data_IF_853921047868
#
_entry.id   IF_853921047868
#
_cell.length_a   1.000
_cell.length_b   1.000
_cell.length_c   1.000
_cell.angle_alpha   90.00
_cell.angle_beta   90.00
_cell.angle_gamma   90.00
#
_symmetry.space_group_name_H-M   'P 1'
#
loop_
_entity.id
_entity.type
_entity.pdbx_description
1 polymer ?
#
# COMPACT_ATOMS: atom_id res chain seq x y z
N UNK A 1 37.48 28.81 -78.61
CA UNK A 1 36.93 29.88 -77.98
C UNK A 1 36.16 30.22 -76.67
N UNK A 2 36.48 31.17 -76.11
CA UNK A 2 35.71 31.24 -74.35
C UNK A 2 34.66 31.88 -74.42
N UNK A 3 33.53 30.91 -73.63
CA UNK A 3 32.55 31.39 -73.37
C UNK A 3 31.98 30.95 -71.84
N UNK A 4 31.96 32.40 -71.28
CA UNK A 4 31.32 32.56 -69.86
C UNK A 4 29.72 33.03 -69.53
N UNK A 5 29.90 32.17 -68.52
CA UNK A 5 28.94 32.66 -66.90
C UNK A 5 27.82 32.09 -67.93
N UNK A 6 26.20 32.08 -66.82
CA UNK A 6 26.54 32.88 -65.20
C UNK A 6 26.17 32.12 -64.29
N UNK A 7 25.87 32.27 -62.98
CA UNK A 7 25.95 32.04 -61.19
C UNK A 7 24.02 32.22 -61.55
N UNK A 8 23.46 31.29 -60.69
CA UNK A 8 22.12 31.95 -60.05
C UNK A 8 22.24 30.97 -59.05
N UNK A 9 22.47 31.72 -58.22
CA UNK A 9 22.18 31.42 -56.48
C UNK A 9 20.37 31.78 -56.29
N UNK A 10 19.64 30.56 -55.17
CA UNK A 10 18.33 30.73 -54.32
C UNK A 10 18.92 29.70 -53.49
N UNK A 11 18.45 30.13 -52.65
CA UNK A 11 17.73 30.23 -51.42
C UNK A 11 17.22 28.87 -51.06
N UNK A 12 16.83 28.94 -49.75
CA UNK A 12 16.82 28.25 -48.61
C UNK A 12 15.44 27.39 -48.61
N UNK A 13 15.36 25.98 -48.16
CA UNK A 13 14.31 25.37 -47.57
C UNK A 13 14.86 24.55 -46.58
N UNK A 14 14.73 24.85 -45.07
CA UNK A 14 15.00 23.40 -43.97
C UNK A 14 13.76 22.79 -43.97
N UNK A 15 14.09 21.45 -44.54
CA UNK A 15 13.25 20.32 -44.37
C UNK A 15 13.17 19.95 -42.86
N UNK A 16 12.25 20.57 -42.06
CA UNK A 16 12.39 20.26 -40.79
C UNK A 16 11.17 18.88 -40.90
N UNK A 17 12.21 18.05 -40.52
CA UNK A 17 11.79 16.32 -40.44
C UNK A 17 12.08 15.77 -39.23
N UNK A 18 11.02 15.99 -39.12
CA UNK A 18 10.62 15.61 -37.13
C UNK A 18 10.29 14.33 -37.12
N UNK A 19 12.15 14.30 -36.28
CA UNK A 19 12.94 13.00 -36.10
C UNK A 19 11.88 12.55 -34.63
N UNK A 20 10.87 11.52 -34.76
CA UNK A 20 10.09 11.10 -33.23
C UNK A 20 10.98 11.53 -31.90
N UNK A 21 10.12 12.62 -31.30
CA UNK A 21 10.20 12.29 -30.12
C UNK A 21 9.59 10.97 -29.38
N UNK A 22 10.76 10.05 -29.36
CA UNK A 22 10.95 8.84 -28.31
C UNK A 22 10.05 9.47 -27.21
N UNK A 23 8.91 9.19 -27.27
CA UNK A 23 8.02 8.90 -26.06
C UNK A 23 8.94 7.82 -24.98
N UNK A 24 10.21 8.53 -24.59
CA UNK A 24 10.53 7.97 -23.09
C UNK A 24 9.22 7.65 -22.01
N UNK A 25 7.86 7.37 -22.19
CA UNK A 25 7.33 7.04 -21.56
C UNK A 25 8.29 6.62 -20.71
N UNK A 26 9.10 7.09 -19.40
CA UNK A 26 9.28 6.87 -18.06
C UNK A 26 7.57 6.28 -17.44
N UNK A 27 6.87 4.94 -17.65
CA UNK A 27 6.11 4.30 -17.91
C UNK A 27 6.57 3.99 -16.23
N UNK A 28 6.08 4.82 -14.90
CA UNK A 28 6.30 4.75 -13.69
C UNK A 28 6.31 3.25 -13.07
N UNK A 29 7.63 2.94 -12.65
CA UNK A 29 8.46 1.33 -12.65
C UNK A 29 7.57 1.31 -10.83
N UNK A 30 6.25 1.20 -10.88
CA UNK A 30 5.30 0.60 -9.67
C UNK A 30 4.34 -0.05 -10.23
N UNK A 31 4.14 -1.01 -8.88
CA UNK A 31 2.86 -1.64 -8.96
C UNK A 31 3.05 -2.62 -8.27
N UNK A 32 4.53 -3.12 -7.87
CA UNK A 32 4.23 -4.01 -6.50
C UNK A 32 3.92 -4.22 -5.75
N UNK A 33 3.11 -2.83 -5.20
CA UNK A 33 2.35 -3.03 -4.39
C UNK A 33 1.40 -1.82 -4.37
N UNK A 34 -0.33 -2.35 -4.51
CA UNK A 34 -1.11 -1.22 -4.27
C UNK A 34 -1.07 -0.84 -2.80
N UNK A 35 -0.55 0.21 -2.65
CA UNK A 35 -0.93 0.94 -1.34
C UNK A 35 -2.22 2.65 -1.45
N UNK A 36 -3.25 2.14 -0.88
CA UNK A 36 -4.82 3.06 -0.56
C UNK A 36 -4.51 3.59 0.69
N UNK A 37 -3.59 4.68 0.89
CA UNK A 37 -3.64 5.31 2.08
C UNK A 37 -5.34 5.76 2.39
N UNK A 38 -5.71 6.19 1.99
CA UNK A 38 -7.44 6.98 2.11
C UNK A 38 -8.32 5.54 2.78
N UNK A 39 -7.69 4.44 1.95
CA UNK A 39 -8.05 3.18 2.50
C UNK A 39 -8.02 2.54 3.94
N UNK A 40 -6.35 2.36 4.10
CA UNK A 40 -5.92 2.10 5.33
C UNK A 40 -4.02 2.84 5.18
N UNK A 41 -3.83 2.67 6.39
CA UNK A 41 -2.23 3.42 6.33
C UNK A 41 -1.45 1.88 7.40
N UNK A 42 -2.77 1.06 8.19
CA UNK A 42 -2.05 -0.36 8.63
C UNK A 42 -2.28 -1.46 7.45
N UNK A 43 -2.57 -1.23 6.45
CA UNK A 43 -3.12 -2.67 5.45
C UNK A 43 -2.90 -2.06 4.17
N UNK A 44 -2.09 -3.08 3.30
CA UNK A 44 -1.69 -2.58 1.75
C UNK A 44 -1.55 -3.82 1.18
N UNK A 45 -2.15 -4.33 -0.22
CA UNK A 45 -2.05 -5.04 -0.70
C UNK A 45 -0.81 -5.39 -1.82
N UNK A 46 -0.70 -6.51 -2.35
CA UNK A 46 0.13 -7.04 -3.63
C UNK A 46 -0.45 -6.88 -4.84
N UNK A 47 0.38 -5.78 -5.59
CA UNK A 47 -0.37 -4.98 -6.84
C UNK A 47 0.07 -6.24 -7.95
N UNK A 48 -0.32 -6.04 -8.77
CA UNK A 48 -0.49 -6.57 -10.14
C UNK A 48 0.93 -7.08 -10.84
N UNK A 49 1.64 -6.95 -9.97
CA UNK A 49 3.39 -7.05 -10.89
C UNK A 49 3.98 -7.90 -9.09
N UNK A 50 3.31 -8.18 -8.53
CA UNK A 50 3.66 -8.59 -6.82
C UNK A 50 3.64 -10.45 -7.34
N UNK A 51 4.64 -11.33 -6.56
CA UNK A 51 5.84 -10.72 -6.33
C UNK A 51 6.32 -10.80 -7.49
N UNK A 52 7.99 -10.16 -7.25
CA UNK A 52 9.21 -10.28 -8.28
C UNK A 52 9.56 -11.28 -7.85
N UNK A 53 10.18 -12.01 -7.82
CA UNK A 53 10.81 -13.43 -7.07
C UNK A 53 12.00 -13.13 -7.17
N UNK A 54 12.54 -12.18 -8.17
CA UNK A 54 14.54 -11.94 -7.76
C UNK A 54 14.18 -10.98 -7.16
N UNK A 55 13.31 -10.48 -6.27
CA UNK A 55 13.22 -9.27 -5.41
C UNK A 55 12.98 -10.22 -3.64
N UNK A 56 12.89 -10.99 -3.94
CA UNK A 56 12.33 -11.77 -2.47
C UNK A 56 13.55 -12.59 -2.06
N UNK A 57 13.93 -12.56 -0.37
CA UNK A 57 14.12 -13.07 0.47
C UNK A 57 14.03 -14.60 0.02
N UNK A 58 15.09 -15.63 0.78
CA UNK A 58 14.80 -16.96 0.63
C UNK A 58 13.79 -17.52 1.13
N UNK A 59 13.23 -16.94 2.19
CA UNK A 59 12.00 -17.15 3.95
C UNK A 59 10.88 -17.00 2.90
N UNK A 60 10.62 -15.44 2.25
CA UNK A 60 9.41 -14.98 1.50
C UNK A 60 9.26 -16.08 -0.06
N UNK A 61 10.48 -16.65 -0.68
CA UNK A 61 10.23 -17.64 -1.32
C UNK A 61 9.83 -18.85 -0.90
N UNK A 62 9.73 -19.32 0.48
CA UNK A 62 9.57 -20.65 0.76
C UNK A 62 7.83 -20.63 1.43
N UNK A 63 8.32 -19.19 1.98
CA UNK A 63 6.09 -18.87 2.52
C UNK A 63 5.49 -18.64 1.32
N UNK A 64 5.56 -17.85 0.23
CA UNK A 64 5.18 -17.64 -1.20
C UNK A 64 4.85 -19.43 -1.94
N UNK A 65 5.96 -20.47 -2.01
CA UNK A 65 6.07 -21.45 -2.15
C UNK A 65 4.75 -22.20 -1.77
N UNK A 66 4.85 -22.35 -0.29
CA UNK A 66 3.62 -23.36 0.42
C UNK A 66 2.28 -22.34 0.46
N UNK A 67 2.18 -20.83 0.39
CA UNK A 67 0.98 -20.48 0.61
C UNK A 67 0.48 -19.39 -0.17
N UNK A 68 1.28 -19.61 -1.23
CA UNK A 68 0.90 -18.44 -2.43
C UNK A 68 0.84 -17.08 -2.20
N UNK A 69 -0.01 -16.22 -2.80
CA UNK A 69 -0.19 -14.89 -2.74
C UNK A 69 -0.85 -14.59 -1.62
N UNK A 70 -0.33 -13.39 -0.44
CA UNK A 70 -0.73 -13.30 0.57
C UNK A 70 -2.09 -12.11 0.25
N UNK A 71 -3.45 -12.35 0.56
CA UNK A 71 -4.39 -11.59 0.39
C UNK A 71 -4.18 -9.97 0.95
N UNK A 72 -2.73 -9.88 2.02
CA UNK A 72 -2.49 -8.28 2.21
C UNK A 72 -1.09 -8.24 2.90
N UNK A 73 -0.86 -7.11 3.07
CA UNK A 73 0.39 -6.94 4.28
C UNK A 73 -0.11 -5.83 5.28
N UNK A 74 -0.16 -6.55 6.65
CA UNK A 74 -0.12 -5.57 7.51
C UNK A 74 1.53 -4.65 8.10
N UNK A 75 1.28 -3.68 8.53
CA UNK A 75 2.35 -2.72 8.92
C UNK A 75 2.44 -2.20 9.69
N UNK A 76 4.02 -2.76 10.18
CA UNK A 76 4.59 -2.75 11.74
C UNK A 76 4.19 -1.53 12.38
N UNK A 77 3.70 -0.69 12.63
CA UNK A 77 4.13 0.72 13.14
C UNK A 77 4.65 0.44 14.56
N UNK A 78 4.17 -1.10 15.48
CA UNK A 78 5.14 -1.08 16.75
C UNK A 78 5.26 -1.90 16.40
N UNK A 79 6.43 -2.94 17.52
CA UNK A 79 6.84 -4.31 17.30
C UNK A 79 5.94 -5.49 18.05
N UNK A 80 4.58 -4.85 18.43
CA UNK A 80 3.79 -5.76 18.58
C UNK A 80 2.98 -5.84 18.06
N UNK A 81 2.93 -4.82 16.61
CA UNK A 81 2.04 -4.99 15.43
C UNK A 81 0.57 -4.59 15.97
N UNK A 82 0.41 -3.49 17.28
CA UNK A 82 -0.51 -2.98 17.47
C UNK A 82 -0.86 -2.02 16.11
N UNK A 83 -2.65 -1.85 15.64
CA UNK A 83 -3.00 -1.38 14.98
C UNK A 83 -2.65 0.06 15.24
N UNK A 84 -2.68 1.62 14.32
CA UNK A 84 -2.04 2.78 15.00
C UNK A 84 -3.46 3.55 14.31
N UNK A 85 -4.26 4.64 15.04
CA UNK A 85 -4.76 5.34 14.26
C UNK A 85 -4.45 6.34 13.25
N UNK A 86 -4.63 6.42 12.27
CA UNK A 86 -3.74 7.46 11.43
C UNK A 86 -3.72 9.10 12.44
N UNK A 87 -4.18 9.35 13.15
CA UNK A 87 -3.65 10.93 14.19
C UNK A 87 -2.91 10.31 15.07
N UNK A 88 -2.18 8.85 15.48
CA UNK A 88 -1.25 8.23 15.79
C UNK A 88 0.14 8.32 14.84
N UNK A 89 -0.48 8.50 13.82
CA UNK A 89 0.99 8.21 12.93
C UNK A 89 0.87 9.73 12.05
N UNK A 90 0.28 10.76 12.19
CA UNK A 90 0.44 12.62 10.99
C UNK A 90 2.48 12.57 10.73
N UNK A 91 3.32 12.78 11.86
CA UNK A 91 4.56 12.37 11.99
C UNK A 91 4.94 11.90 11.47
N UNK A 92 4.97 10.37 11.51
CA UNK A 92 5.67 8.95 11.12
C UNK A 92 5.48 9.38 9.66
N UNK A 93 3.97 9.11 9.33
CA UNK A 93 3.48 9.30 7.98
C UNK A 93 4.47 9.78 6.99
N UNK A 94 4.99 11.33 7.21
CA UNK A 94 5.43 12.28 6.64
C UNK A 94 6.99 11.96 6.88
N UNK A 95 7.61 11.13 7.63
CA UNK A 95 9.06 10.53 7.10
C UNK A 95 9.15 9.45 6.33
N UNK A 96 7.86 8.39 6.43
CA UNK A 96 7.98 7.18 5.63
C UNK A 96 8.13 7.40 4.38
N UNK A 97 6.98 8.79 3.63
CA UNK A 97 6.89 9.30 2.76
C UNK A 97 8.50 10.02 1.92
N UNK A 98 9.15 10.14 2.57
CA UNK A 98 10.04 10.92 2.53
C UNK A 98 11.22 9.90 2.52
N UNK A 99 11.63 9.05 2.97
CA UNK A 99 12.24 7.97 3.04
C UNK A 99 12.53 6.94 2.21
N UNK A 100 11.24 6.68 1.54
CA UNK A 100 10.98 6.30 0.16
C UNK A 100 11.13 4.27 0.86
N UNK A 101 11.30 4.17 1.73
CA UNK A 101 11.13 2.71 2.22
C UNK A 101 10.27 2.54 2.97
N UNK A 102 9.76 1.10 2.73
CA UNK A 102 8.42 1.07 3.36
C UNK A 102 8.93 0.68 4.79
N UNK A 103 8.09 0.44 5.84
CA UNK A 103 8.07 0.22 7.34
C UNK A 103 7.90 -1.37 6.99
N UNK A 104 8.60 -2.33 8.14
CA UNK A 104 8.42 -3.42 8.74
C UNK A 104 7.31 -4.22 7.97
N UNK A 105 6.56 -5.08 7.64
CA UNK A 105 5.48 -5.82 7.45
C UNK A 105 5.52 -7.20 7.32
N UNK A 106 4.10 -7.85 7.83
CA UNK A 106 4.05 -9.16 7.55
C UNK A 106 2.54 -9.15 6.56
N UNK A 107 3.05 -10.61 6.50
CA UNK A 107 2.17 -11.14 4.88
C UNK A 107 1.08 -11.78 5.75
N UNK A 108 -0.53 -11.49 5.19
CA UNK A 108 -1.62 -11.61 6.01
C UNK A 108 -2.15 -12.77 5.16
N UNK A 109 -2.60 -13.78 5.27
CA UNK A 109 -3.35 -14.76 4.73
C UNK A 109 -5.06 -14.91 5.43
N UNK A 110 -5.89 -13.92 5.17
CA UNK A 110 -7.27 -14.35 5.65
C UNK A 110 -7.61 -15.45 5.61
N UNK A 111 -7.77 -16.28 3.79
CA UNK A 111 -8.40 -17.26 3.65
C UNK A 111 -7.67 -18.50 4.66
N UNK A 112 -6.52 -18.39 5.25
CA UNK A 112 -5.96 -19.39 6.13
C UNK A 112 -6.33 -19.01 7.60
N UNK A 113 -7.10 -17.49 7.81
CA UNK A 113 -6.63 -17.29 9.00
C UNK A 113 -5.36 -16.63 10.13
N UNK A 114 -4.03 -16.79 8.61
CA UNK A 114 -2.86 -16.82 9.49
C UNK A 114 -2.10 -15.05 9.04
N UNK A 115 -1.48 -14.97 9.54
CA UNK A 115 -0.46 -13.98 9.95
C UNK A 115 1.37 -14.43 10.27
N UNK A 116 2.05 -13.80 8.78
CA UNK A 116 3.60 -14.45 8.59
C UNK A 116 4.35 -13.42 9.49
N UNK A 117 4.98 -13.45 9.91
CA UNK A 117 6.11 -12.55 10.53
C UNK A 117 7.05 -12.84 9.98
N UNK A 118 8.06 -12.29 9.79
CA UNK A 118 9.31 -13.11 8.70
C UNK A 118 10.57 -11.94 9.96
N UNK A 119 11.33 -13.20 10.36
CA UNK A 119 12.76 -12.00 11.13
C UNK A 119 14.04 -12.73 9.89
N UNK A 120 15.22 -12.71 10.80
CA UNK A 120 16.51 -12.54 9.69
C UNK A 120 17.10 -13.94 9.22
N UNK A 121 16.32 -14.64 9.80
CA UNK A 121 16.91 -16.15 9.96
C UNK A 121 15.24 -17.24 9.93
N UNK A 122 13.95 -17.24 10.52
CA UNK A 122 13.13 -17.52 10.13
C UNK A 122 11.68 -16.88 10.15
N UNK A 123 10.97 -17.73 9.76
CA UNK A 123 9.60 -16.88 9.68
C UNK A 123 8.37 -17.90 11.25
N UNK A 124 7.24 -17.04 11.45
CA UNK A 124 6.38 -17.47 12.49
C UNK A 124 5.18 -17.32 12.16
N UNK A 125 4.40 -18.28 11.67
CA UNK A 125 2.65 -18.00 11.65
C UNK A 125 2.03 -17.35 13.21
N UNK A 126 1.03 -16.70 13.06
CA UNK A 126 0.18 -16.34 14.36
C UNK A 126 -1.12 -16.41 13.71
N UNK A 127 -1.97 -17.08 14.22
CA UNK A 127 -3.27 -15.93 14.33
C UNK A 127 -3.94 -14.94 13.50
N UNK A 128 -4.42 -14.42 12.90
CA UNK A 128 -4.99 -12.91 12.57
C UNK A 128 -5.99 -12.86 13.47
N UNK A 129 -5.34 -11.77 13.97
CA UNK A 129 -6.19 -10.59 15.10
C UNK A 129 -7.91 -10.44 14.52
N UNK A 130 -9.07 -10.08 15.04
CA UNK A 130 -9.65 -9.61 14.97
C UNK A 130 -9.48 -7.97 14.76
N UNK A 131 -9.07 -7.32 15.08
CA UNK A 131 -8.75 -5.89 14.88
C UNK A 131 -8.01 -5.63 13.42
N UNK A 132 -7.65 -6.51 13.24
CA UNK A 132 -6.46 -6.90 12.06
C UNK A 132 -7.50 -7.18 10.63
N UNK A 133 -8.71 -7.97 11.00
CA UNK A 133 -9.69 -8.03 10.13
C UNK A 133 -10.69 -7.17 9.69
N UNK A 134 -11.17 -6.63 10.85
CA UNK A 134 -11.60 -5.11 10.23
C UNK A 134 -11.23 -4.61 9.38
N UNK A 135 -10.11 -4.18 9.99
CA UNK A 135 -8.88 -2.94 8.82
C UNK A 135 -8.82 -3.96 7.72
N UNK A 136 -8.82 -4.69 7.37
CA UNK A 136 -8.76 -5.52 6.02
C UNK A 136 -10.18 -5.22 5.06
N UNK A 137 -11.43 -5.48 6.17
CA UNK A 137 -12.71 -5.24 5.64
C UNK A 137 -12.52 -3.84 5.83
N UNK A 138 -13.27 -2.92 6.66
CA UNK A 138 -13.73 -1.89 6.17
C UNK A 138 -12.45 -0.44 6.35
N UNK A 139 -11.28 -0.70 6.11
CA UNK A 139 -10.28 0.30 5.77
C UNK A 139 -9.87 0.72 7.65
N UNK A 140 -9.26 1.88 7.81
CA UNK A 140 -8.90 2.05 8.98
C UNK A 140 -10.38 2.92 9.72
N UNK A 141 -10.31 2.96 10.45
CA UNK A 141 -11.74 3.34 11.70
C UNK A 141 -12.02 4.54 11.72
N UNK A 142 -12.63 5.51 11.35
CA UNK A 142 -12.97 6.80 11.52
C UNK A 142 -13.04 7.29 12.75
N UNK A 143 -13.41 7.02 13.65
CA UNK A 143 -13.37 7.14 15.39
C UNK A 143 -12.56 6.61 16.34
N UNK A 144 -11.78 6.72 16.93
CA UNK A 144 -10.97 5.68 17.69
C UNK A 144 -11.09 6.41 19.31
N UNK A 145 -12.05 5.72 20.53
CA UNK A 145 -12.11 6.02 21.63
C UNK A 145 -10.79 4.97 22.29
N UNK A 146 -9.80 5.50 22.92
CA UNK A 146 -9.31 4.81 23.67
C UNK A 146 -9.78 4.54 25.15
N UNK A 147 -10.25 3.65 26.38
CA UNK A 147 -10.50 3.36 27.54
C UNK A 147 -9.62 2.49 27.96
N UNK A 148 -8.32 2.70 28.07
CA UNK A 148 -7.31 1.83 28.84
C UNK A 148 -7.08 0.67 27.93
N UNK A 149 -7.32 -0.72 28.57
CA UNK A 149 -7.24 -2.12 28.28
C UNK A 149 -8.28 -1.92 26.44
N UNK A 150 -9.35 -1.37 26.86
CA UNK A 150 -10.56 -1.43 25.40
C UNK A 150 -10.37 -0.32 24.73
N UNK A 151 -10.20 -0.47 23.57
CA UNK A 151 -10.24 0.20 22.42
C UNK A 151 -11.59 0.34 21.70
N UNK A 152 -12.43 1.15 21.87
CA UNK A 152 -13.82 1.51 20.74
C UNK A 152 -13.73 2.12 19.10
N UNK A 153 -13.46 1.57 18.38
CA UNK A 153 -13.76 1.69 17.04
C UNK A 153 -14.89 1.92 16.42
N UNK A 154 -15.21 3.06 15.65
CA UNK A 154 -16.46 3.47 15.01
C UNK A 154 -16.15 3.40 13.43
N UNK A 155 -16.61 2.84 12.76
CA UNK A 155 -16.95 3.10 11.55
C UNK A 155 -18.19 3.30 10.70
N UNK A 156 -18.47 4.47 10.63
CA UNK A 156 -19.58 5.14 10.65
C UNK A 156 -19.93 5.26 8.87
N UNK A 157 -18.83 4.84 8.19
CA UNK A 157 -19.58 5.07 6.67
C UNK A 157 -20.21 3.23 6.27
N UNK A 158 -20.05 2.36 7.19
CA UNK A 158 -20.52 1.06 6.91
C UNK A 158 -22.00 1.00 8.73
N UNK A 159 -21.74 2.15 9.67
CA UNK A 159 -22.80 1.89 10.60
C UNK A 159 -22.23 0.84 11.23
N UNK A 160 -21.00 0.68 12.12
CA UNK A 160 -20.48 -0.96 12.89
C UNK A 160 -19.52 0.30 14.12
N UNK A 161 -19.82 -0.28 15.25
CA UNK A 161 -19.04 -0.13 16.46
C UNK A 161 -18.80 -1.17 17.07
N UNK A 162 -16.97 -1.30 17.63
CA UNK A 162 -16.71 -2.94 18.43
C UNK A 162 -15.82 -2.09 19.32
N UNK A 163 -16.08 -2.81 20.01
CA UNK A 163 -15.11 -2.82 21.59
C UNK A 163 -14.08 -4.01 21.90
N UNK A 164 -12.76 -3.75 21.42
CA UNK A 164 -11.91 -4.36 20.98
C UNK A 164 -10.99 -4.25 21.97
N UNK A 165 -10.31 -5.49 22.81
CA UNK A 165 -9.32 -5.90 23.60
C UNK A 165 -7.91 -6.32 23.40
N UNK A 166 -7.08 -6.46 23.74
CA UNK A 166 -5.79 -6.88 23.12
C UNK A 166 -5.74 -7.77 21.77
N UNK A 167 -6.82 -6.81 20.67
CA UNK A 167 -6.57 -7.17 19.56
C UNK A 167 -8.30 -7.87 19.29
N UNK A 168 -9.07 -8.40 20.16
CA UNK A 168 -9.88 -9.24 20.09
C UNK A 168 -11.40 -8.32 20.31
N UNK A 169 -12.06 -8.72 18.94
CA UNK A 169 -13.43 -8.33 19.32
C UNK A 169 -14.48 -8.98 20.83
N UNK A 170 -14.53 -8.00 21.53
CA UNK A 170 -15.19 -8.18 22.69
C UNK A 170 -17.04 -7.56 22.63
N UNK A 171 -17.81 -6.83 21.94
CA UNK A 171 -18.53 -6.30 21.66
C UNK A 171 -18.61 -5.41 20.41
N UNK A 172 -19.84 -5.98 19.65
CA UNK A 172 -20.27 -5.43 18.37
C UNK A 172 -21.81 -4.99 18.47
N UNK A 173 -21.88 -3.14 18.23
CA UNK A 173 -23.34 -2.57 17.89
C UNK A 173 -23.23 -1.87 16.63
N UNK A 174 -24.56 -2.25 15.91
CA UNK A 174 -25.01 -2.02 14.53
C UNK A 174 -25.80 -0.21 15.02
N UNK A 175 -26.00 0.46 13.80
CA UNK A 175 -26.67 1.52 13.95
C UNK A 175 -26.54 2.03 12.32
N UNK A 176 -27.37 3.26 11.96
CA UNK A 176 -27.78 3.64 10.45
C UNK A 176 -26.43 3.81 9.89
N UNK A 177 -25.93 3.79 9.17
CA UNK A 177 -24.92 4.20 8.27
C UNK A 177 -24.68 5.47 7.78
N UNK A 178 -24.02 6.68 8.05
CA UNK A 178 -23.78 7.64 8.01
C UNK A 178 -23.52 8.39 6.60
N UNK A 179 -23.12 7.47 5.69
CA UNK A 179 -22.73 6.94 4.44
C UNK A 179 -20.45 7.76 4.74
N UNK A 180 -20.11 7.86 3.39
CA UNK A 180 -18.49 8.14 3.62
C UNK A 180 -18.69 9.64 3.77
N UNK A 181 -18.16 9.72 5.28
CA UNK A 181 -17.68 11.14 5.56
C UNK A 181 -15.96 11.77 4.65
N UNK A 182 -16.33 12.49 3.32
CA UNK A 182 -14.86 13.06 2.66
C UNK A 182 -14.46 14.27 3.86
N UNK A 183 -13.58 13.83 4.85
CA UNK A 183 -13.06 14.74 5.52
C UNK A 183 -12.15 15.76 4.46
N UNK A 184 -12.36 17.09 4.55
CA UNK A 184 -11.78 17.17 3.70
C UNK A 184 -10.61 18.06 3.93
#
# INVERSE_FOLDING_TARGET
>A
MIQTAPKRTRWMAPVVGLTLALFALTACDKDEYEINQDWSINVFKPGPKWPIMKNMKPLEKEVFGRFGKPDAFHVLWSPDGTIKSRSELDDRGKEVQKAKTLPPYTWVYAGLGKEIYFSPTTYTEKPIRDDLRLIMKYGDPEDVKDQGNIKQWTFYSVGKMYKISNGKIIDEKDFPAMGRFTKM
#
